data_IF_896672007379
#
_entry.id   IF_896672007379
#
_cell.length_a   1.000
_cell.length_b   1.000
_cell.length_c   1.000
_cell.angle_alpha   90.00
_cell.angle_beta   90.00
_cell.angle_gamma   90.00
#
_symmetry.space_group_name_H-M   'P 1'
#
loop_
_entity.id
_entity.type
_entity.pdbx_description
1 polymer ?
#
# COMPACT_ATOMS: atom_id res chain seq x y z
N UNK A 1 -13.31 2.16 -14.11
CA UNK A 1 -12.17 2.88 -14.02
C UNK A 1 -12.01 3.10 -12.81
N UNK A 2 -10.85 3.30 -12.34
CA UNK A 2 -10.23 3.85 -11.06
C UNK A 2 -10.90 4.66 -10.25
N UNK A 3 -11.86 5.16 -9.89
CA UNK A 3 -12.28 6.69 -9.64
C UNK A 3 -11.13 7.48 -8.72
N UNK A 4 -11.19 8.89 -8.59
CA UNK A 4 -10.54 9.47 -7.73
C UNK A 4 -10.07 9.12 -6.08
N UNK A 5 -9.01 9.10 -5.78
CA UNK A 5 -8.45 8.69 -4.24
C UNK A 5 -7.25 9.51 -4.22
N UNK A 6 -7.40 9.81 -2.64
CA UNK A 6 -5.78 10.75 -1.89
C UNK A 6 -5.34 9.43 -1.49
N UNK A 7 -4.28 9.59 -2.00
CA UNK A 7 -2.63 8.45 -1.62
C UNK A 7 -1.56 9.03 -0.68
N UNK A 8 -1.16 7.76 -0.06
CA UNK A 8 0.37 8.67 0.67
C UNK A 8 1.28 7.37 0.66
N UNK A 9 2.61 8.08 0.23
CA UNK A 9 3.62 7.13 -0.48
C UNK A 9 3.81 6.06 0.91
N UNK A 10 4.00 4.70 0.80
CA UNK A 10 4.86 3.94 1.86
C UNK A 10 6.27 3.63 1.79
N UNK A 11 7.47 4.23 2.56
CA UNK A 11 8.24 4.41 2.40
C UNK A 11 8.90 3.42 3.24
N UNK A 12 10.26 2.48 3.07
CA UNK A 12 11.12 2.31 4.53
C UNK A 12 11.74 3.01 5.15
N UNK A 13 11.01 2.78 6.19
CA UNK A 13 12.32 3.36 7.39
C UNK A 13 13.40 3.73 7.52
N UNK A 14 14.01 2.44 6.89
CA UNK A 14 15.41 2.07 7.22
C UNK A 14 16.58 2.88 5.97
N UNK A 15 15.56 2.85 4.97
CA UNK A 15 16.31 3.24 3.67
C UNK A 15 15.44 4.24 2.68
N UNK A 16 14.65 4.83 3.20
CA UNK A 16 13.43 5.67 2.68
C UNK A 16 12.99 5.61 1.18
N UNK A 17 13.42 4.57 0.78
CA UNK A 17 12.97 3.75 -0.36
C UNK A 17 11.72 3.81 -0.54
N UNK A 18 11.20 4.13 -1.97
CA UNK A 18 9.21 3.92 -1.16
C UNK A 18 8.77 2.84 -2.39
N UNK A 19 8.16 1.87 -1.20
CA UNK A 19 7.93 0.26 -1.49
C UNK A 19 6.58 0.44 -2.09
N UNK A 20 6.03 1.57 -2.16
CA UNK A 20 4.60 1.76 -2.89
C UNK A 20 3.76 2.72 -2.36
N UNK A 21 2.29 2.77 -1.77
CA UNK A 21 1.42 3.61 -1.50
C UNK A 21 0.02 3.19 -0.75
N UNK A 22 -0.35 3.56 0.20
CA UNK A 22 -2.14 3.33 0.89
C UNK A 22 -2.81 4.25 0.22
N UNK A 23 -4.18 3.87 0.36
CA UNK A 23 -5.41 4.43 0.17
C UNK A 23 -5.72 5.31 0.91
N UNK A 24 -5.98 6.46 1.10
CA UNK A 24 -6.08 7.06 2.58
C UNK A 24 -7.72 7.48 2.28
N UNK A 25 -8.35 8.13 1.18
CA UNK A 25 -9.26 8.33 0.40
C UNK A 25 -10.19 8.18 -0.41
N UNK A 26 -11.52 7.17 -0.51
CA UNK A 26 -11.80 7.30 -1.67
C UNK A 26 -13.12 8.14 -1.98
N UNK A 27 -13.28 9.08 -3.20
CA UNK A 27 -14.59 9.56 -3.73
C UNK A 27 -15.65 8.91 -3.54
N UNK A 28 -15.94 7.59 -4.30
CA UNK A 28 -16.55 6.91 -4.71
C UNK A 28 -16.68 6.25 -3.53
N UNK A 29 -18.45 5.76 -2.60
CA UNK A 29 -18.74 4.89 -2.39
C UNK A 29 -18.45 3.17 -2.75
N UNK A 30 -18.45 2.78 -4.37
CA UNK A 30 -18.32 1.29 -4.17
C UNK A 30 -16.58 1.25 -4.33
N UNK A 31 -15.83 2.13 -3.81
CA UNK A 31 -14.14 2.25 -3.78
C UNK A 31 -13.44 2.52 -2.40
N UNK A 32 -15.00 2.46 -0.95
CA UNK A 32 -14.26 2.87 -0.27
C UNK A 32 -14.06 1.42 0.66
N UNK A 33 -13.81 0.20 0.18
CA UNK A 33 -13.26 -1.03 0.41
C UNK A 33 -11.45 -0.91 0.14
N UNK A 34 -11.08 0.14 -0.31
CA UNK A 34 -9.68 0.36 -0.56
C UNK A 34 -8.85 1.04 0.01
N UNK A 35 -9.63 1.92 1.06
CA UNK A 35 -9.36 2.66 2.23
C UNK A 35 -8.45 1.50 2.99
N UNK A 36 -7.23 2.54 3.01
CA UNK A 36 -6.45 1.53 4.69
C UNK A 36 -5.55 0.29 3.84
N UNK A 37 -5.96 0.37 2.53
CA UNK A 37 -5.15 -0.93 1.87
C UNK A 37 -3.61 -0.14 1.69
N UNK A 38 -2.93 -1.32 1.31
CA UNK A 38 -1.59 -0.68 0.45
C UNK A 38 -1.37 -1.70 -0.75
N UNK A 39 -1.07 -0.82 -1.88
CA UNK A 39 -0.43 -1.52 -2.90
C UNK A 39 1.23 -1.60 -2.89
N UNK A 40 2.15 -2.33 -3.15
CA UNK A 40 3.35 -2.91 -2.65
C UNK A 40 4.08 -3.24 -3.58
N UNK A 41 5.11 -2.91 -4.32
CA UNK A 41 5.51 -3.50 -5.59
C UNK A 41 6.48 -4.82 -5.16
N UNK A 42 5.90 -6.21 -5.37
CA UNK A 42 6.63 -7.22 -4.77
C UNK A 42 7.69 -7.26 -4.87
N UNK A 43 8.74 -6.71 -6.10
CA UNK A 43 10.59 -6.71 -6.45
C UNK A 43 10.92 -6.62 -4.66
N UNK A 44 10.01 -5.36 -4.38
CA UNK A 44 10.44 -4.74 -3.37
C UNK A 44 10.75 -5.54 -1.98
N UNK A 45 9.73 -6.27 -1.41
CA UNK A 45 9.32 -7.32 -0.60
C UNK A 45 9.96 -8.65 -0.47
N UNK A 46 11.14 -8.78 0.13
CA UNK A 46 11.15 -10.15 0.41
C UNK A 46 10.59 -10.58 1.92
N UNK A 47 10.09 -12.35 1.22
CA UNK A 47 9.42 -13.13 1.84
C UNK A 47 10.63 -13.32 3.26
N UNK A 48 10.93 -12.89 3.94
CA UNK A 48 11.67 -13.82 5.00
C UNK A 48 11.21 -14.65 5.58
N UNK A 49 12.13 -15.40 6.56
CA UNK A 49 11.58 -16.78 6.84
C UNK A 49 10.59 -16.90 7.31
N UNK A 50 9.27 -17.45 7.03
CA UNK A 50 8.19 -17.88 7.82
C UNK A 50 8.27 -18.33 9.38
N UNK A 51 8.27 -17.50 10.07
CA UNK A 51 8.33 -17.73 11.94
C UNK A 51 7.41 -19.00 11.53
N UNK A 52 7.20 -19.96 11.62
CA UNK A 52 6.29 -21.20 11.68
C UNK A 52 6.62 -21.14 13.20
N UNK A 53 5.56 -20.30 13.97
CA UNK A 53 5.16 -21.12 15.22
C UNK A 53 4.79 -22.53 15.30
#
# INVERSE_FOLDING_TARGET
MTGRHLVSDCQCVVCGETLGWKYIEAQEQSQKYKENKFIVERSKINRGPSRAA
#
